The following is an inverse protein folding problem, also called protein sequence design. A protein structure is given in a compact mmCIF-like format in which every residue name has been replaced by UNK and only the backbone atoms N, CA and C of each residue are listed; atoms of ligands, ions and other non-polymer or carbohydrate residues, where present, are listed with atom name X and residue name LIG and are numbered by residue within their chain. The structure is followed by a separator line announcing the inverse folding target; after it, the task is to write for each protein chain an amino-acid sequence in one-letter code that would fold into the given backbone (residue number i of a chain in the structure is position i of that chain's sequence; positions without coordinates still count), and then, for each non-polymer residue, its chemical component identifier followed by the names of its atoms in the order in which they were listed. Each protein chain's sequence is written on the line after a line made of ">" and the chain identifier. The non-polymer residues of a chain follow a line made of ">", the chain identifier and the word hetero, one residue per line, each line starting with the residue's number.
data_IF_822641621853
#
_entry.id   IF_822641621853
#
_cell.length_a   1.000
_cell.length_b   1.000
_cell.length_c   1.000
_cell.angle_alpha   90.00
_cell.angle_beta   90.00
_cell.angle_gamma   90.00
#
_symmetry.space_group_name_H-M   'P 1'
#
loop_
_entity.id
_entity.type
_entity.pdbx_description
1 polymer ?
#
# COMPACT_ATOMS: atom_id res chain seq x y z
N UNK A 1 -9.78 -57.15 44.77
CA UNK A 1 -9.43 -55.70 44.33
C UNK A 1 -9.19 -55.43 42.98
N UNK A 2 -9.93 -54.97 42.42
CA UNK A 2 -9.81 -55.11 40.87
C UNK A 2 -10.80 -53.38 40.49
N UNK A 3 -10.60 -52.15 40.75
CA UNK A 3 -10.92 -51.31 40.54
C UNK A 3 -10.24 -50.19 39.96
N UNK A 4 -8.90 -50.44 40.13
CA UNK A 4 -7.54 -49.03 39.97
C UNK A 4 -7.67 -48.87 38.47
N UNK A 5 -7.36 -50.13 38.46
CA UNK A 5 -6.81 -49.91 36.38
C UNK A 5 -7.67 -49.39 35.28
N UNK A 6 -9.03 -49.45 35.48
CA UNK A 6 -9.72 -49.02 34.34
C UNK A 6 -10.07 -47.37 34.37
N UNK A 7 -9.83 -46.58 35.53
CA UNK A 7 -9.23 -44.99 35.53
C UNK A 7 -8.58 -44.33 34.96
N UNK A 8 -7.29 -45.12 35.29
CA UNK A 8 -5.66 -44.54 35.05
C UNK A 8 -5.62 -44.48 32.99
N UNK A 9 -6.64 -45.99 32.61
CA UNK A 9 -6.69 -45.59 30.87
C UNK A 9 -7.61 -44.63 30.26
N UNK A 10 -8.40 -44.68 31.19
CA UNK A 10 -9.76 -43.25 30.70
C UNK A 10 -9.17 -41.68 30.76
N UNK A 11 -7.98 -41.32 31.86
CA UNK A 11 -7.47 -40.91 31.71
C UNK A 11 -6.53 -40.23 30.72
N UNK A 12 -5.64 -41.55 30.35
CA UNK A 12 -4.71 -41.14 29.50
C UNK A 12 -5.41 -41.23 27.76
N UNK A 13 -6.34 -41.87 27.58
CA UNK A 13 -7.29 -41.66 26.62
C UNK A 13 -8.09 -40.14 26.28
N UNK A 14 -8.31 -39.65 27.10
CA UNK A 14 -9.16 -38.04 27.62
C UNK A 14 -7.80 -37.52 26.57
N UNK A 15 -6.74 -37.45 27.31
CA UNK A 15 -5.43 -36.41 27.39
C UNK A 15 -5.04 -36.26 25.93
N UNK A 16 -5.08 -37.69 25.55
CA UNK A 16 -4.75 -37.73 23.67
C UNK A 16 -5.48 -37.82 23.06
N UNK A 17 -6.66 -37.63 23.46
CA UNK A 17 -8.18 -36.79 22.21
C UNK A 17 -8.04 -34.96 22.42
N UNK A 18 -7.71 -34.81 23.92
CA UNK A 18 -7.34 -33.70 24.42
C UNK A 18 -6.94 -32.73 23.90
N UNK A 19 -5.22 -33.09 23.48
CA UNK A 19 -4.25 -32.75 22.62
C UNK A 19 -4.31 -32.90 20.97
N UNK A 20 -5.00 -33.95 20.53
CA UNK A 20 -5.58 -34.29 19.47
C UNK A 20 -6.71 -32.72 18.89
N UNK A 21 -7.35 -32.36 19.90
CA UNK A 21 -8.73 -31.64 19.16
C UNK A 21 -7.41 -29.84 19.55
N UNK A 22 -6.61 -29.79 20.55
CA UNK A 22 -6.07 -28.35 21.05
C UNK A 22 -4.97 -28.24 19.41
N UNK A 23 -4.57 -29.02 18.96
CA UNK A 23 -3.29 -29.02 17.57
C UNK A 23 -4.75 -29.23 16.58
N UNK A 24 -5.64 -29.45 16.48
CA UNK A 24 -6.59 -29.09 14.72
C UNK A 24 -6.96 -27.58 15.06
N UNK A 25 -7.20 -26.82 16.02
CA UNK A 25 -7.32 -25.86 16.84
C UNK A 25 -6.51 -24.86 16.58
N UNK A 26 -5.94 -25.06 16.86
CA UNK A 26 -3.75 -24.24 16.49
C UNK A 26 -3.76 -24.53 15.21
N UNK A 27 -3.61 -25.52 14.17
CA UNK A 27 -3.74 -25.61 12.84
C UNK A 27 -4.97 -24.35 12.28
N UNK A 28 -6.39 -24.61 12.32
CA UNK A 28 -7.20 -23.71 11.86
C UNK A 28 -7.10 -22.85 12.51
N UNK A 29 -6.25 -22.08 13.56
CA UNK A 29 -6.18 -20.67 13.74
C UNK A 29 -4.79 -19.95 13.00
N UNK A 30 -3.55 -20.61 12.32
CA UNK A 30 -3.05 -20.53 11.70
C UNK A 30 -3.33 -20.66 10.43
N UNK A 31 -4.05 -20.92 9.94
CA UNK A 31 -4.82 -21.28 8.47
C UNK A 31 -5.64 -19.76 8.62
N UNK A 32 -6.36 -19.47 9.14
CA UNK A 32 -7.32 -18.25 9.01
C UNK A 32 -6.40 -16.79 9.51
N UNK A 33 -5.39 -17.17 9.82
CA UNK A 33 -4.54 -15.96 10.21
C UNK A 33 -3.44 -15.71 8.89
N UNK A 34 -3.46 -16.94 8.25
CA UNK A 34 -2.36 -16.28 6.78
C UNK A 34 -3.44 -16.16 5.94
N UNK A 35 -4.85 -16.59 5.77
CA UNK A 35 -5.93 -15.83 5.17
C UNK A 35 -6.37 -14.45 5.08
N UNK A 36 -6.51 -13.98 6.93
CA UNK A 36 -6.72 -12.79 6.76
C UNK A 36 -5.54 -11.71 6.64
N UNK A 37 -4.14 -12.32 6.78
CA UNK A 37 -3.05 -11.29 6.09
C UNK A 37 -2.81 -11.26 4.83
N UNK A 38 -3.44 -11.74 4.00
CA UNK A 38 -3.23 -11.90 2.95
C UNK A 38 -4.50 -11.26 1.93
N UNK A 39 -5.86 -11.34 3.01
CA UNK A 39 -6.57 -10.21 2.53
C UNK A 39 -6.57 -8.96 2.68
N UNK A 40 -5.32 -8.86 3.98
CA UNK A 40 -5.53 -7.67 4.05
C UNK A 40 -3.90 -6.65 3.13
N UNK A 41 -3.09 -7.49 2.81
CA UNK A 41 -2.15 -6.82 2.04
C UNK A 41 -2.92 -6.56 0.68
N UNK A 42 -3.96 -7.06 0.18
CA UNK A 42 -4.55 -6.94 -1.46
C UNK A 42 -5.59 -6.16 -0.75
N UNK A 43 -6.23 -5.93 -0.02
CA UNK A 43 -7.04 -4.62 0.07
C UNK A 43 -6.37 -3.14 0.25
N UNK A 44 -5.13 -3.77 1.16
CA UNK A 44 -4.32 -2.39 1.09
C UNK A 44 -3.68 -1.71 0.07
N UNK A 45 -3.55 -3.15 -0.98
CA UNK A 45 -2.35 -2.16 -2.36
C UNK A 45 -3.61 -1.81 -3.31
N UNK A 46 -4.35 -2.07 -2.79
CA UNK A 46 -5.89 -1.72 -4.07
C UNK A 46 -6.25 0.13 -3.63
N UNK A 47 -6.04 0.19 -1.73
CA UNK A 47 -6.31 1.64 -1.59
C UNK A 47 -5.48 2.03 -2.11
N UNK A 48 -4.18 1.45 -1.53
CA UNK A 48 -2.78 2.88 -2.31
C UNK A 48 -3.07 2.81 -3.87
N UNK A 49 -3.08 2.05 -5.14
CA UNK A 49 -3.84 2.35 -6.16
C UNK A 49 -4.53 3.40 -6.39
N UNK A 50 -5.77 3.41 -5.40
CA UNK A 50 -6.60 4.13 -5.91
C UNK A 50 -5.98 5.66 -5.70
N UNK A 51 -6.13 5.48 -4.00
CA UNK A 51 -5.40 7.03 -3.67
C UNK A 51 -4.20 7.65 -4.53
N UNK A 52 -3.19 6.63 -5.27
CA UNK A 52 -2.70 7.02 -6.51
C UNK A 52 -3.33 7.64 -7.27
N UNK A 53 -4.43 7.14 -8.09
CA UNK A 53 -5.13 7.20 -9.13
C UNK A 53 -6.01 8.49 -9.13
N UNK A 54 -6.46 8.64 -7.95
CA UNK A 54 -7.30 9.99 -7.26
C UNK A 54 -5.92 11.66 -7.24
N UNK A 55 -4.79 10.70 -6.96
CA UNK A 55 -3.54 11.92 -6.92
C UNK A 55 -3.30 11.97 -8.14
N UNK A 56 -3.18 11.39 -9.18
CA UNK A 56 -3.02 11.49 -10.41
C UNK A 56 -4.15 12.59 -11.40
N UNK A 57 -5.29 12.36 -11.00
CA UNK A 57 -6.54 12.66 -11.87
C UNK A 57 -6.07 14.44 -11.07
N UNK A 58 -6.07 14.54 -9.45
CA UNK A 58 -5.63 16.01 -8.68
C UNK A 58 -4.81 16.70 -9.72
N UNK A 59 -3.21 16.11 -9.65
CA UNK A 59 -2.04 16.46 -10.76
C UNK A 59 -2.83 17.33 -12.27
N UNK A 60 -3.33 16.45 -12.89
CA UNK A 60 -3.87 17.03 -13.97
C UNK A 60 -4.85 18.00 -13.60
N UNK A 61 -5.68 17.82 -12.79
CA UNK A 61 -6.64 19.20 -12.44
C UNK A 61 -5.91 20.93 -12.15
N UNK A 62 -4.91 20.22 -11.25
CA UNK A 62 -4.08 21.19 -10.87
C UNK A 62 -2.92 22.11 -11.96
N UNK A 63 -2.71 20.59 -13.25
CA UNK A 63 -1.98 21.52 -13.87
C UNK A 63 -2.64 22.34 -15.21
N UNK A 64 -4.25 22.15 -15.23
CA UNK A 64 -5.10 22.77 -16.23
C UNK A 64 -5.02 24.17 -15.53
N UNK A 65 -5.23 24.05 -14.30
CA UNK A 65 -4.71 25.42 -13.87
C UNK A 65 -3.54 26.56 -13.79
N UNK A 66 -2.68 26.20 -13.79
CA UNK A 66 -1.25 26.52 -13.76
C UNK A 66 -1.44 26.95 -15.40
N UNK A 67 -1.60 25.76 -16.22
CA UNK A 67 -1.72 26.32 -17.56
C UNK A 67 -2.53 27.71 -18.00
N UNK A 68 -3.96 27.64 -17.63
CA UNK A 68 -4.52 28.89 -17.43
C UNK A 68 -3.75 30.39 -16.99
N UNK A 69 -2.82 30.17 -15.54
CA UNK A 69 -2.16 31.29 -15.18
C UNK A 69 -0.73 31.42 -15.90
N UNK A 70 -0.74 30.60 -16.90
CA UNK A 70 0.83 30.81 -17.45
C UNK A 70 2.30 30.15 -16.96
N UNK A 71 1.81 29.55 -15.99
CA UNK A 71 2.61 29.39 -14.87
C UNK A 71 2.91 27.43 -14.95
N UNK A 72 4.16 26.77 -14.67
CA UNK A 72 4.25 25.29 -14.66
C UNK A 72 4.49 24.91 -13.44
N UNK A 73 3.57 23.53 -12.86
CA UNK A 73 3.05 23.03 -11.91
C UNK A 73 4.34 22.15 -11.18
N UNK A 74 5.63 21.83 -12.62
CA UNK A 74 6.68 21.07 -12.46
C UNK A 74 7.59 21.93 -12.47
N UNK A 75 8.76 22.07 -11.01
CA UNK A 75 9.81 22.69 -10.60
C UNK A 75 11.13 21.75 -10.59
N UNK A 76 11.78 21.38 -11.61
CA UNK A 76 12.97 20.71 -11.81
C UNK A 76 14.17 21.27 -10.48
N UNK A 77 14.65 20.19 -9.62
CA UNK A 77 15.46 20.60 -8.87
C UNK A 77 15.01 20.81 -7.60
N UNK A 78 13.63 20.62 -7.31
CA UNK A 78 12.75 21.09 -6.09
C UNK A 78 12.49 19.30 -5.21
N UNK A 79 12.49 19.27 -4.09
CA UNK A 79 13.10 17.90 -3.47
C UNK A 79 11.67 17.14 -3.69
N UNK A 80 10.76 17.32 -4.75
CA UNK A 80 9.61 17.11 -4.54
C UNK A 80 8.93 17.05 -6.16
N UNK A 81 9.58 17.64 -6.79
CA UNK A 81 9.49 17.92 -8.52
C UNK A 81 8.42 19.03 -8.33
N UNK A 82 7.60 19.44 -7.13
CA UNK A 82 6.77 20.48 -7.87
C UNK A 82 6.81 21.86 -5.57
N UNK A 83 6.10 22.55 -5.99
CA UNK A 83 5.93 23.86 -4.89
C UNK A 83 5.30 23.13 -3.78
N UNK A 84 5.63 23.45 -2.05
CA UNK A 84 4.90 22.93 -1.27
C UNK A 84 3.48 23.46 -1.73
N UNK A 85 3.01 24.48 -2.01
CA UNK A 85 1.96 24.68 -2.49
C UNK A 85 0.83 23.73 -3.12
N UNK A 86 1.61 23.82 -4.56
CA UNK A 86 1.15 22.86 -5.35
C UNK A 86 0.73 21.26 -4.31
N UNK A 87 1.60 20.73 -4.08
CA UNK A 87 1.41 19.29 -3.50
C UNK A 87 -0.03 19.60 -2.12
N UNK A 88 -0.18 21.03 -1.28
CA UNK A 88 -1.48 21.06 -0.26
C UNK A 88 -2.38 21.43 -1.84
N UNK A 89 -2.40 21.63 -2.75
CA UNK A 89 -3.63 21.48 -3.50
C UNK A 89 -3.93 20.31 -4.03
N UNK A 90 -3.07 19.39 -4.51
CA UNK A 90 -2.95 18.04 -4.97
C UNK A 90 -3.84 17.42 -4.22
N UNK A 91 -3.08 16.98 -2.44
CA UNK A 91 -3.66 16.57 -1.42
C UNK A 91 -5.07 16.97 -1.30
N UNK A 92 -5.19 18.25 -1.00
CA UNK A 92 -6.80 18.38 -0.74
C UNK A 92 -7.58 18.26 -1.80
N UNK A 93 -7.23 18.07 -3.36
CA UNK A 93 -8.49 17.56 -4.49
C UNK A 93 -8.59 16.55 -4.76
N UNK A 94 -7.79 15.53 -4.28
CA UNK A 94 -7.16 14.32 -4.64
C UNK A 94 -8.02 13.35 -3.11
N UNK A 95 -8.10 13.76 -2.00
CA UNK A 95 -8.59 13.50 -0.16
C UNK A 95 -7.43 12.64 0.18
N UNK A 96 -6.61 12.94 -0.46
CA UNK A 96 -5.52 12.18 0.22
C UNK A 96 -5.08 13.27 1.28
N UNK A 97 -5.08 13.02 2.73
CA UNK A 97 -4.39 13.69 3.43
C UNK A 97 -2.94 13.34 3.80
N UNK A 98 -2.55 12.11 3.71
CA UNK A 98 -1.68 11.39 4.17
C UNK A 98 -0.78 10.72 3.16
N UNK A 99 1.03 10.84 2.91
CA UNK A 99 1.57 10.03 2.48
C UNK A 99 2.45 10.98 1.58
N UNK A 100 3.33 10.77 0.66
CA UNK A 100 4.21 11.86 0.11
C UNK A 100 4.11 11.40 -1.46
N UNK A 101 4.29 12.79 -2.20
CA UNK A 101 3.91 12.69 -3.44
C UNK A 101 5.17 13.68 -4.06
N UNK A 102 5.83 12.82 -4.79
CA UNK A 102 7.23 13.10 -5.72
C UNK A 102 6.93 12.98 -7.28
N UNK A 103 6.70 14.47 -7.84
CA UNK A 103 7.05 14.41 -9.04
C UNK A 103 8.65 14.09 -9.68
N UNK A 104 8.65 13.33 -10.59
CA UNK A 104 9.96 12.60 -11.24
C UNK A 104 10.02 13.82 -12.63
N UNK A 105 9.22 13.55 -12.95
CA UNK A 105 8.56 14.21 -14.47
C UNK A 105 7.76 14.61 -15.18
N UNK A 106 7.48 15.21 -15.96
CA UNK A 106 6.28 16.09 -16.23
C UNK A 106 6.16 15.87 -18.16
N UNK A 107 5.20 15.75 -18.81
CA UNK A 107 4.71 15.00 -20.01
C UNK A 107 4.26 17.03 -20.49
N UNK A 108 4.61 17.93 -21.16
CA UNK A 108 4.18 18.77 -21.31
C UNK A 108 3.54 18.97 -22.84
N UNK A 109 3.57 17.55 -23.76
CA UNK A 109 2.68 17.50 -24.92
C UNK A 109 1.47 16.92 -24.20
N UNK A 110 1.51 16.13 -23.55
CA UNK A 110 -0.02 15.29 -23.25
C UNK A 110 -0.58 15.82 -21.77
N UNK A 111 0.15 16.81 -21.62
CA UNK A 111 -0.23 17.59 -20.12
C UNK A 111 -0.48 16.67 -19.20
N UNK A 112 0.32 15.55 -18.70
CA UNK A 112 0.23 14.63 -17.77
C UNK A 112 2.01 14.44 -16.87
N UNK A 113 1.57 14.16 -15.79
CA UNK A 113 2.90 13.52 -15.31
C UNK A 113 3.17 12.36 -15.77
N UNK A 114 4.61 12.23 -16.18
CA UNK A 114 5.16 11.74 -17.21
C UNK A 114 5.74 10.57 -16.01
N UNK A 115 5.92 10.81 -14.71
CA UNK A 115 6.46 9.43 -13.61
C UNK A 115 6.31 10.58 -12.29
N UNK A 116 5.40 10.01 -11.68
CA UNK A 116 5.64 9.99 -10.21
C UNK A 116 5.39 9.22 -9.16
N UNK A 117 5.60 9.12 -7.77
CA UNK A 117 5.82 8.22 -6.53
C UNK A 117 5.12 8.71 -5.85
N UNK A 118 4.61 7.85 -5.59
CA UNK A 118 3.49 7.67 -3.87
C UNK A 118 3.30 7.26 -2.70
N UNK A 119 3.98 7.76 -1.49
CA UNK A 119 4.55 6.94 -0.56
C UNK A 119 3.74 7.17 0.33
N UNK A 120 3.03 5.73 1.21
CA UNK A 120 1.89 5.89 2.20
C UNK A 120 2.70 4.50 2.84
N UNK A 121 2.19 4.89 4.34
CA UNK A 121 3.07 3.70 5.18
C UNK A 121 3.93 3.13 4.40
N UNK A 122 3.89 1.45 4.36
CA UNK A 122 4.82 0.92 3.70
C UNK A 122 4.82 0.60 2.25
N UNK A 123 4.05 1.44 1.52
CA UNK A 123 3.47 1.10 0.30
C UNK A 123 4.07 2.26 -0.70
N UNK A 124 4.81 1.72 -1.67
CA UNK A 124 5.02 2.72 -2.56
C UNK A 124 4.45 2.52 -4.29
N UNK A 125 4.13 3.58 -4.52
CA UNK A 125 3.11 3.35 -5.90
C UNK A 125 3.92 4.32 -6.54
N UNK A 126 4.61 3.46 -7.90
CA UNK A 126 5.07 4.00 -9.07
C UNK A 126 4.37 3.61 -9.79
N UNK A 127 4.37 5.44 -10.49
CA UNK A 127 3.12 5.93 -11.81
C UNK A 127 4.33 5.77 -12.95
N UNK A 128 4.36 5.57 -14.28
CA UNK A 128 4.86 5.71 -15.26
C UNK A 128 4.29 6.13 -16.60
N UNK A 129 3.66 6.90 -17.57
CA UNK A 129 3.32 7.06 -18.30
C UNK A 129 3.82 6.72 -19.70
N UNK A 130 3.52 5.97 -20.62
CA UNK A 130 4.48 5.27 -21.77
C UNK A 130 4.03 5.81 -22.79
N UNK A 131 5.23 7.23 -23.16
CA UNK A 131 4.44 7.75 -24.49
C UNK A 131 4.15 7.24 -25.96
N UNK A 132 4.85 5.73 -26.14
CA UNK A 132 4.47 5.63 -26.97
C UNK A 132 3.33 4.74 -27.25
N UNK A 133 2.80 3.74 -26.14
CA UNK A 133 2.05 2.79 -26.00
C UNK A 133 0.08 4.06 -25.58
N UNK A 134 0.55 5.31 -25.59
CA UNK A 134 -0.30 6.09 -24.22
C UNK A 134 -0.45 5.46 -23.01
N UNK A 135 -0.33 4.64 -22.32
CA UNK A 135 -0.92 3.74 -21.72
C UNK A 135 -0.06 4.05 -20.42
N UNK A 136 -1.14 3.85 -19.04
CA UNK A 136 -0.64 4.23 -17.71
C UNK A 136 -0.26 3.12 -17.08
N UNK A 137 1.03 2.94 -16.40
CA UNK A 137 1.64 2.03 -15.92
C UNK A 137 1.82 2.07 -14.70
N UNK A 138 1.04 0.92 -13.50
CA UNK A 138 1.60 1.28 -12.17
C UNK A 138 2.00 0.06 -11.51
N UNK A 139 2.82 0.44 -10.87
CA UNK A 139 3.93 -0.48 -9.86
C UNK A 139 3.45 -0.25 -8.31
N UNK A 140 3.46 -1.20 -7.24
CA UNK A 140 3.09 -1.51 -6.30
C UNK A 140 3.72 -2.07 -5.65
N UNK A 141 4.67 -1.38 -4.76
CA UNK A 141 5.72 -2.26 -4.25
C UNK A 141 5.23 -1.98 -2.93
N UNK A 142 5.59 -3.22 -1.92
CA UNK A 142 5.85 -3.04 -0.34
C UNK A 142 7.07 -2.95 -0.30
N UNK A 143 7.25 -1.36 0.80
CA UNK A 143 8.43 -1.12 1.33
C UNK A 143 8.85 -1.85 2.61
N UNK A 144 9.74 -2.55 2.53
CA UNK A 144 9.74 -3.54 4.16
C UNK A 144 10.93 -2.24 4.61
N UNK A 145 11.06 -1.93 6.26
CA UNK A 145 11.86 -1.31 6.68
C UNK A 145 13.55 -1.97 6.79
N UNK A 146 14.23 -1.63 6.32
CA UNK A 146 15.89 -1.94 6.23
C UNK A 146 15.92 -0.74 7.10
N UNK A 147 16.18 -1.59 8.25
CA UNK A 147 16.79 -1.38 9.57
C UNK A 147 17.08 0.44 9.31
N UNK A 148 16.77 1.05 10.33
CA UNK A 148 17.56 2.90 10.03
C UNK A 148 18.95 2.77 10.68
N UNK A 149 19.53 3.00 9.37
CA UNK A 149 20.85 2.53 9.85
C UNK A 149 21.11 4.31 10.52
N UNK A 150 21.60 3.98 12.02
CA UNK A 150 22.18 4.93 12.44
C UNK A 150 21.68 6.49 12.45
N UNK A 151 20.95 6.88 14.16
CA UNK A 151 21.73 7.96 14.50
C UNK A 151 22.18 7.64 16.25
#
# INVERSE_FOLDING_TARGET
>A
MWKVQGNSLNVMFKNKIYRYYLVVIFATIVIIFSIVLHYEYYVMSGRMLRDAKNIQLAMRMVAIEYMGNGDSMYVYGSPYGMNSDTIVDIKSLSGVNDGEITLVAWNTEDNVPAKFYFQKNNYLVVYEYDVKQKELLWDIYRIQPILELGK
#
